data_IF_501514094242
#
_entry.id   IF_501514094242
#
_cell.length_a   1.000
_cell.length_b   1.000
_cell.length_c   1.000
_cell.angle_alpha   90.00
_cell.angle_beta   90.00
_cell.angle_gamma   90.00
#
_symmetry.space_group_name_H-M   'P 1'
#
loop_
_entity.id
_entity.type
_entity.pdbx_description
1 polymer ?
#
# COMPACT_ATOMS: atom_id res chain seq x y z
N UNK A 1 -24.76 9.43 1.85
CA UNK A 1 -24.04 8.37 2.52
C UNK A 1 -22.75 9.00 2.69
N UNK A 2 -22.40 10.21 2.33
CA UNK A 2 -21.12 11.36 3.15
C UNK A 2 -21.72 12.24 4.32
N UNK A 3 -23.11 12.40 4.03
CA UNK A 3 -23.84 12.90 4.78
C UNK A 3 -24.09 12.66 6.06
N UNK A 4 -23.86 10.75 6.34
CA UNK A 4 -23.97 10.31 7.67
C UNK A 4 -22.76 10.26 8.34
N UNK A 5 -21.45 11.09 8.11
CA UNK A 5 -20.08 10.77 8.31
C UNK A 5 -20.96 12.25 9.83
N UNK A 6 -20.04 11.60 11.31
CA UNK A 6 -20.09 12.73 12.30
C UNK A 6 -19.63 13.90 12.26
N UNK A 7 -19.71 14.94 12.66
CA UNK A 7 -19.35 16.45 12.04
C UNK A 7 -17.73 16.38 12.10
N UNK A 8 -17.49 16.29 13.32
CA UNK A 8 -16.13 15.87 13.30
C UNK A 8 -15.13 14.86 12.41
N UNK A 9 -15.33 14.17 11.96
CA UNK A 9 -14.93 13.34 10.60
C UNK A 9 -14.99 14.01 9.75
N UNK A 10 -15.83 15.09 9.46
CA UNK A 10 -16.35 15.28 8.34
C UNK A 10 -15.23 16.86 8.15
N UNK A 11 -15.59 17.70 9.24
CA UNK A 11 -14.26 18.56 9.30
C UNK A 11 -12.91 18.13 9.22
N UNK A 12 -12.75 17.03 9.68
CA UNK A 12 -11.35 16.01 9.73
C UNK A 12 -11.55 15.74 8.16
N UNK A 13 -11.71 14.83 6.97
CA UNK A 13 -11.79 14.96 6.19
C UNK A 13 -11.23 16.14 4.97
N UNK A 14 -12.04 17.11 5.73
CA UNK A 14 -12.13 18.77 5.00
C UNK A 14 -10.70 19.25 4.64
N UNK A 15 -10.28 18.95 6.21
CA UNK A 15 -8.82 19.19 6.51
C UNK A 15 -7.66 18.47 6.01
N UNK A 16 -8.04 17.34 6.10
CA UNK A 16 -7.12 16.52 4.68
C UNK A 16 -6.98 16.57 3.53
N UNK A 17 -8.12 17.37 3.06
CA UNK A 17 -8.18 17.21 1.63
C UNK A 17 -7.69 18.18 0.74
N UNK A 18 -7.92 19.39 2.22
CA UNK A 18 -7.27 20.97 1.88
C UNK A 18 -5.65 20.50 1.90
N UNK A 19 -5.18 19.74 2.92
CA UNK A 19 -3.60 19.54 3.10
C UNK A 19 -3.23 18.64 1.94
N UNK A 20 -4.00 17.36 1.47
CA UNK A 20 -3.20 16.96 -0.03
C UNK A 20 -3.18 17.86 -1.38
N UNK A 21 -4.38 18.55 -1.21
CA UNK A 21 -4.90 18.81 -2.58
C UNK A 21 -3.90 20.82 -2.42
N UNK A 22 -3.87 21.22 -1.60
CA UNK A 22 -3.27 22.81 -1.23
C UNK A 22 -1.58 22.82 -0.55
N UNK A 23 -1.61 21.67 -0.59
CA UNK A 23 -0.35 21.14 0.53
C UNK A 23 0.95 20.34 -0.30
N UNK A 24 0.43 18.93 -0.33
CA UNK A 24 0.48 17.76 -0.72
C UNK A 24 1.24 17.76 -2.41
N UNK A 25 -0.06 17.87 -3.10
CA UNK A 25 -0.08 17.84 -4.74
C UNK A 25 0.53 19.02 -5.47
N UNK A 26 0.81 20.01 -5.08
CA UNK A 26 1.70 20.76 -5.19
C UNK A 26 3.68 20.44 -5.51
N UNK A 27 3.62 19.80 -4.65
CA UNK A 27 4.95 19.11 -4.69
C UNK A 27 5.33 18.07 -4.95
N UNK A 28 4.21 17.38 -5.96
CA UNK A 28 4.25 16.04 -6.53
C UNK A 28 5.90 16.68 -7.73
N UNK A 29 5.73 17.55 -8.35
CA UNK A 29 7.10 17.34 -9.75
C UNK A 29 8.57 17.64 -8.83
N UNK A 30 8.73 18.05 -7.39
CA UNK A 30 9.47 17.94 -6.98
C UNK A 30 10.12 16.86 -6.01
N UNK A 31 8.61 15.78 -5.81
CA UNK A 31 9.33 14.48 -4.71
C UNK A 31 9.30 13.20 -6.01
N UNK A 32 8.67 13.62 -7.29
CA UNK A 32 9.36 12.36 -8.36
C UNK A 32 10.51 12.79 -8.89
N UNK A 33 11.80 13.74 -8.54
CA UNK A 33 12.71 13.92 -8.44
C UNK A 33 13.97 12.83 -8.15
N UNK A 34 13.19 12.01 -7.14
CA UNK A 34 13.99 11.24 -5.98
C UNK A 34 15.52 11.79 -5.91
N UNK A 35 15.94 13.08 -5.80
CA UNK A 35 16.84 13.46 -5.34
C UNK A 35 17.06 14.49 -3.56
N UNK A 36 18.11 14.60 -3.35
CA UNK A 36 18.10 15.39 -2.74
C UNK A 36 17.17 16.69 -1.72
N UNK A 37 16.46 17.25 -3.27
CA UNK A 37 15.18 18.16 -3.01
C UNK A 37 14.36 17.33 -2.95
N UNK A 38 13.69 16.20 -3.71
CA UNK A 38 12.62 15.52 -3.10
C UNK A 38 13.02 15.03 -1.31
N UNK A 39 14.21 14.70 -0.98
CA UNK A 39 14.00 14.29 0.93
C UNK A 39 13.82 16.21 1.60
N UNK A 40 14.49 16.67 0.91
CA UNK A 40 13.69 18.09 1.50
C UNK A 40 12.58 18.19 1.96
N UNK A 41 12.21 17.97 0.49
CA UNK A 41 10.21 18.38 0.64
C UNK A 41 9.98 17.59 1.26
N UNK A 42 9.94 16.33 1.08
CA UNK A 42 9.73 15.61 2.28
C UNK A 42 9.49 15.68 3.70
N UNK A 43 10.42 16.16 4.13
CA UNK A 43 10.70 16.68 5.57
C UNK A 43 9.87 18.07 5.77
N UNK A 44 10.16 18.72 5.12
CA UNK A 44 8.89 19.83 5.28
C UNK A 44 7.39 19.29 4.76
N UNK A 45 6.75 18.79 4.38
CA UNK A 45 5.84 17.82 4.72
C UNK A 45 5.51 16.83 5.81
N UNK A 46 6.05 16.93 6.41
CA UNK A 46 6.35 15.50 7.58
C UNK A 46 5.78 17.12 8.56
N UNK A 47 6.85 17.84 8.69
CA UNK A 47 6.39 18.88 9.88
C UNK A 47 5.56 19.83 9.19
N UNK A 48 5.07 20.03 8.41
CA UNK A 48 3.37 20.76 8.27
C UNK A 48 2.61 19.97 8.39
N UNK A 49 2.18 18.23 8.36
CA UNK A 49 1.56 17.58 9.08
C UNK A 49 1.48 17.18 10.29
N UNK A 50 2.89 17.48 11.10
CA UNK A 50 2.72 17.38 12.39
C UNK A 50 2.15 18.24 13.11
N UNK A 51 2.96 19.57 12.67
CA UNK A 51 1.98 20.64 12.97
C UNK A 51 0.47 21.12 12.86
N UNK A 52 0.10 20.13 12.06
CA UNK A 52 -1.69 20.36 11.54
C UNK A 52 -2.23 19.14 12.60
N UNK A 53 -1.81 18.26 12.81
CA UNK A 53 -2.24 17.56 13.66
C UNK A 53 -3.11 16.32 12.74
N UNK A 54 -2.37 16.51 11.14
CA UNK A 54 -2.58 15.42 10.84
C UNK A 54 -1.65 14.05 10.43
N UNK A 55 -0.90 14.00 11.17
CA UNK A 55 0.47 12.71 11.40
C UNK A 55 -0.03 11.51 11.93
N UNK A 56 0.17 10.67 11.28
CA UNK A 56 -0.32 9.26 11.76
C UNK A 56 -1.35 9.23 12.28
N UNK A 57 -2.50 9.53 11.81
CA UNK A 57 -3.99 9.50 12.58
C UNK A 57 -4.41 7.99 12.62
N UNK A 58 -3.76 6.96 11.72
CA UNK A 58 -4.76 5.98 11.66
C UNK A 58 -4.11 5.18 12.59
N UNK A 59 -2.21 4.94 13.32
CA UNK A 59 -2.14 4.64 14.34
C UNK A 59 -2.71 4.45 15.54
N UNK A 60 -2.31 3.85 16.36
CA UNK A 60 -2.90 3.72 18.15
C UNK A 60 -2.59 4.76 18.68
N UNK A 61 -3.05 5.18 19.85
CA UNK A 61 -2.64 6.01 20.98
C UNK A 61 -1.38 5.73 21.81
N UNK A 62 -1.13 4.55 21.93
CA UNK A 62 -0.27 3.61 23.07
C UNK A 62 0.83 4.04 21.97
N UNK A 63 0.91 3.65 20.69
CA UNK A 63 2.00 3.52 20.06
C UNK A 63 3.01 5.02 19.71
N UNK A 64 2.21 6.14 19.58
CA UNK A 64 2.46 7.64 19.68
C UNK A 64 2.02 8.38 18.67
N UNK A 65 0.31 7.42 17.94
CA UNK A 65 -0.29 7.57 16.46
C UNK A 65 -1.69 8.49 16.81
N UNK A 66 -1.98 8.96 16.36
CA UNK A 66 -3.75 9.82 16.19
C UNK A 66 -4.84 8.83 16.48
N UNK A 67 -4.80 7.73 17.31
CA UNK A 67 -5.69 6.83 17.71
C UNK A 67 -7.07 7.33 16.60
N UNK A 68 -7.41 7.21 15.89
CA UNK A 68 -8.67 7.31 14.91
C UNK A 68 -8.63 5.79 14.79
N UNK A 69 -10.68 5.62 14.96
CA UNK A 69 -11.00 4.48 14.83
C UNK A 69 -10.84 3.80 13.37
N UNK A 70 -10.82 2.97 12.84
CA UNK A 70 -10.61 1.82 11.83
C UNK A 70 -11.29 2.60 10.90
N UNK A 71 -13.02 2.64 11.07
CA UNK A 71 -13.67 3.08 9.70
C UNK A 71 -13.74 4.59 9.70
N UNK A 72 -13.02 5.60 10.70
CA UNK A 72 -13.08 7.09 10.39
C UNK A 72 -11.93 7.02 8.93
N UNK A 73 -10.67 6.25 9.64
CA UNK A 73 -9.26 6.31 8.71
C UNK A 73 -9.11 5.61 7.87
N UNK A 74 -10.48 4.50 7.32
CA UNK A 74 -10.65 4.27 6.32
C UNK A 74 -11.23 5.10 4.94
N UNK A 75 -11.99 6.03 5.52
CA UNK A 75 -12.52 7.31 4.91
C UNK A 75 -11.45 8.30 4.61
N UNK A 76 -10.66 8.39 5.21
CA UNK A 76 -9.71 9.53 5.15
C UNK A 76 -8.27 9.13 3.72
N UNK A 77 -8.32 7.16 4.00
CA UNK A 77 -7.64 7.26 2.69
C UNK A 77 -8.20 7.09 1.80
N UNK A 78 -9.39 7.82 1.03
CA UNK A 78 -9.53 8.12 -0.13
C UNK A 78 -8.99 9.42 -0.22
N UNK A 79 -9.05 10.38 0.89
CA UNK A 79 -8.60 11.93 0.27
C UNK A 79 -7.15 11.48 0.30
N UNK A 80 -6.07 10.64 1.58
CA UNK A 80 -4.32 10.91 0.99
C UNK A 80 -4.58 10.10 -0.04
N UNK A 81 -5.18 9.11 -0.68
CA UNK A 81 -5.23 8.27 -2.13
C UNK A 81 -5.04 9.36 -3.21
N UNK A 82 -5.79 10.79 -2.80
CA UNK A 82 -5.68 11.65 -4.58
C UNK A 82 -3.96 12.29 -4.70
N UNK A 83 -3.05 12.21 -3.83
CA UNK A 83 -1.28 11.65 -4.46
C UNK A 83 -1.50 10.27 -3.67
N UNK A 84 0.10 10.13 -4.36
CA UNK A 84 0.40 8.73 -4.34
C UNK A 84 1.44 9.70 -3.46
N UNK A 85 2.14 10.35 -2.41
CA UNK A 85 2.85 10.83 -1.99
C UNK A 85 1.76 11.32 -0.69
N UNK A 86 0.79 11.11 -0.72
CA UNK A 86 -0.53 11.45 0.65
C UNK A 86 0.02 10.14 1.51
N UNK A 87 0.40 9.08 1.90
CA UNK A 87 0.83 8.71 2.52
C UNK A 87 1.62 8.66 3.54
N UNK A 88 3.13 9.12 2.91
CA UNK A 88 3.76 9.69 3.18
C UNK A 88 4.07 10.91 3.74
N UNK A 89 3.17 11.71 3.27
CA UNK A 89 3.33 13.26 3.76
C UNK A 89 2.17 13.13 5.11
N UNK A 90 1.58 11.98 5.74
CA UNK A 90 1.09 12.56 6.59
C UNK A 90 1.11 10.86 7.44
N UNK A 91 2.22 10.77 7.43
CA UNK A 91 3.04 9.43 8.35
C UNK A 91 1.93 8.00 8.49
N UNK A 92 1.90 7.72 7.12
CA UNK A 92 0.62 6.34 7.11
C UNK A 92 1.02 5.83 6.28
N UNK A 93 2.49 5.79 5.64
CA UNK A 93 3.16 4.98 4.72
C UNK A 93 3.47 3.46 5.27
N UNK A 94 3.82 3.69 6.63
CA UNK A 94 4.68 2.69 7.58
C UNK A 94 3.55 1.97 8.37
N UNK A 95 2.45 2.35 8.69
CA UNK A 95 1.38 1.59 8.82
C UNK A 95 1.35 0.25 9.25
N UNK A 96 1.44 -0.59 8.08
CA UNK A 96 1.05 -2.20 8.37
C UNK A 96 2.34 -2.48 9.33
N UNK A 97 3.55 -2.09 8.94
CA UNK A 97 4.47 -2.44 9.87
C UNK A 97 4.50 -2.20 10.95
N UNK A 98 3.81 -0.90 11.16
CA UNK A 98 3.93 0.06 13.18
C UNK A 98 2.88 -1.05 13.27
N UNK A 99 2.10 -1.41 12.80
CA UNK A 99 0.63 -2.19 13.54
C UNK A 99 1.33 -3.59 14.10
N UNK A 100 2.11 -4.48 12.78
CA UNK A 100 2.71 -5.60 13.25
C UNK A 100 3.59 -5.36 13.92
N UNK A 101 4.52 -4.64 13.89
CA UNK A 101 5.20 -4.24 15.15
C UNK A 101 4.74 -4.23 16.80
N UNK A 102 3.44 -3.88 16.41
CA UNK A 102 2.53 -3.11 18.28
C UNK A 102 1.92 -4.67 18.34
N UNK A 103 1.61 -5.26 17.52
CA UNK A 103 1.30 -6.71 17.65
C UNK A 103 2.16 -7.82 18.33
N UNK A 104 2.95 -7.70 17.84
CA UNK A 104 4.46 -8.64 17.59
C UNK A 104 5.73 -8.20 18.42
N UNK A 105 5.64 -7.31 18.63
CA UNK A 105 7.39 -6.83 18.99
C UNK A 105 7.53 -7.40 20.23
N UNK A 106 8.75 -8.07 20.64
CA UNK A 106 9.05 -7.51 21.95
C UNK A 106 9.45 -6.00 22.66
N UNK A 107 9.72 -5.88 23.87
CA UNK A 107 10.01 -4.41 24.50
C UNK A 107 11.35 -3.57 23.46
N UNK A 108 12.52 -4.33 23.67
CA UNK A 108 13.58 -3.79 23.15
C UNK A 108 13.23 -3.59 21.52
N UNK A 109 12.87 -4.43 20.59
CA UNK A 109 12.14 -3.87 19.46
C UNK A 109 11.45 -2.96 19.41
N UNK A 110 10.54 -3.01 19.87
CA UNK A 110 9.48 -1.64 20.32
C UNK A 110 10.11 -0.26 20.38
N UNK A 111 10.99 -0.40 21.76
CA UNK A 111 12.19 0.75 21.43
C UNK A 111 12.84 1.40 20.59
N UNK A 112 13.56 0.07 19.60
CA UNK A 112 14.28 0.35 18.45
C UNK A 112 13.59 0.65 17.29
N UNK A 113 12.60 -0.24 17.15
CA UNK A 113 11.99 0.17 15.68
C UNK A 113 10.64 1.01 15.48
N UNK A 114 9.68 0.41 16.77
CA UNK A 114 8.54 0.85 16.91
C UNK A 114 7.83 2.52 16.75
N UNK A 115 8.79 2.93 18.18
CA UNK A 115 8.80 4.83 18.24
C UNK A 115 9.37 5.41 17.40
N UNK A 116 10.97 4.93 16.60
CA UNK A 116 10.96 6.20 15.48
C UNK A 116 10.11 5.97 14.34
N UNK A 117 9.64 4.38 13.92
CA UNK A 117 9.28 4.13 13.05
C UNK A 117 7.87 5.12 12.89
N UNK A 118 6.79 5.26 13.65
CA UNK A 118 5.58 6.32 14.14
C UNK A 118 6.17 7.80 14.18
N UNK A 119 6.80 7.64 14.50
CA UNK A 119 7.40 9.01 14.65
C UNK A 119 8.12 9.57 12.70
N UNK A 120 8.72 8.76 12.24
CA UNK A 120 8.77 8.59 10.79
C UNK A 120 10.16 9.28 10.66
N UNK A 121 10.92 8.62 11.22
CA UNK A 121 12.34 8.92 11.71
C UNK A 121 13.29 7.98 11.33
N UNK A 122 12.48 6.63 10.54
CA UNK A 122 12.89 5.46 9.95
C UNK A 122 12.12 4.95 8.63
N UNK A 123 12.36 4.36 8.40
CA UNK A 123 11.12 3.19 7.39
C UNK A 123 12.02 2.09 7.29
N UNK A 124 10.27 1.37 7.30
CA UNK A 124 10.59 -0.09 6.98
C UNK A 124 10.67 -1.12 5.56
N UNK A 125 11.31 -2.00 5.49
CA UNK A 125 11.30 -2.64 4.70
C UNK A 125 11.01 -4.23 4.68
N UNK A 126 9.93 -4.97 4.13
CA UNK A 126 9.73 -6.17 3.89
C UNK A 126 10.14 -7.29 2.88
N UNK A 127 11.37 -8.06 3.37
CA UNK A 127 11.94 -8.83 2.03
C UNK A 127 11.47 -10.71 2.89
N UNK A 128 9.94 -10.55 1.39
CA UNK A 128 9.46 -11.78 1.23
C UNK A 128 9.41 -12.56 -0.01
N UNK A 129 9.17 -12.01 -0.80
CA UNK A 129 9.41 -12.63 -2.62
C UNK A 129 11.14 -12.34 -2.84
N UNK A 130 10.42 -13.98 -3.51
CA UNK A 130 12.14 -14.61 -3.85
C UNK A 130 12.10 -14.69 -5.63
N UNK A 131 13.04 -14.49 -6.67
CA UNK A 131 12.89 -14.83 -7.54
C UNK A 131 12.86 -15.75 -8.53
N UNK A 132 13.91 -16.89 -7.50
CA UNK A 132 13.75 -18.29 -7.68
C UNK A 132 12.36 -18.85 -8.10
N UNK A 133 11.48 -18.08 -7.12
CA UNK A 133 9.74 -18.81 -7.05
C UNK A 133 8.58 -18.01 -6.82
N UNK A 134 7.85 -18.71 -6.84
CA UNK A 134 6.53 -18.03 -7.79
C UNK A 134 6.36 -16.85 -6.06
N UNK A 135 6.19 -15.69 -6.53
CA UNK A 135 6.34 -14.74 -5.03
C UNK A 135 4.52 -14.91 -4.81
N UNK A 136 3.76 -15.38 -5.19
CA UNK A 136 2.08 -15.63 -5.40
C UNK A 136 2.10 -16.88 -4.52
N UNK A 137 2.78 -17.12 -3.95
CA UNK A 137 2.48 -19.20 -3.39
C UNK A 137 4.18 -18.41 -2.78
N UNK A 138 3.88 -18.03 -1.34
CA UNK A 138 5.13 -17.60 -0.38
C UNK A 138 5.06 -18.56 0.47
N UNK A 139 4.60 -20.11 0.44
CA UNK A 139 5.27 -21.02 0.84
C UNK A 139 6.36 -22.19 0.00
N UNK A 140 6.49 -21.79 -1.23
CA UNK A 140 7.68 -22.20 -1.56
C UNK A 140 8.88 -21.74 -1.45
N UNK A 141 9.23 -20.23 -0.90
CA UNK A 141 10.30 -19.57 -0.23
C UNK A 141 11.34 -20.62 0.21
N UNK A 142 12.92 -20.23 -0.16
CA UNK A 142 13.67 -20.96 -0.03
C UNK A 142 14.49 -20.76 0.78
N UNK A 143 14.42 -18.97 1.10
CA UNK A 143 15.50 -18.26 2.41
C UNK A 143 15.36 -19.42 3.62
N UNK A 144 16.80 -19.02 4.23
CA UNK A 144 16.99 -19.67 5.74
C UNK A 144 17.27 -19.53 6.35
N UNK A 145 17.05 -19.30 7.48
CA UNK A 145 17.20 -18.38 9.18
C UNK A 145 17.42 -19.73 10.20
N UNK A 146 18.85 -20.31 10.46
CA UNK A 146 19.12 -20.98 11.35
C UNK A 146 19.70 -20.63 12.81
N UNK A 147 19.37 -21.48 13.99
CA UNK A 147 20.32 -20.67 15.12
C UNK A 147 21.53 -21.61 15.16
N UNK A 148 22.69 -20.41 15.56
CA UNK A 148 23.92 -20.70 15.79
C UNK A 148 24.07 -20.14 17.13
N UNK A 149 23.99 -20.69 18.29
CA UNK A 149 24.04 -20.43 19.72
C UNK A 149 23.08 -19.24 19.87
N UNK A 150 23.14 -18.32 20.57
CA UNK A 150 21.86 -17.02 20.65
C UNK A 150 21.89 -16.46 19.37
N UNK A 151 21.95 -16.40 17.71
CA UNK A 151 22.32 -15.81 16.74
C UNK A 151 21.34 -16.75 15.95
N UNK A 152 20.36 -15.95 15.45
CA UNK A 152 20.04 -16.48 13.85
C UNK A 152 21.23 -16.17 12.33
N UNK A 153 21.25 -17.43 11.90
CA UNK A 153 22.31 -16.84 10.52
C UNK A 153 21.46 -17.01 9.09
N UNK A 154 21.69 -16.28 8.55
CA UNK A 154 20.26 -15.94 7.37
C UNK A 154 20.84 -15.88 6.66
N UNK A 155 20.59 -16.98 5.62
CA UNK A 155 20.51 -16.64 3.86
C UNK A 155 19.57 -17.02 2.80
N UNK A 156 19.40 -16.07 2.06
CA UNK A 156 18.64 -16.16 0.97
C UNK A 156 19.22 -15.08 0.14
N UNK A 157 17.84 -14.98 -1.10
CA UNK A 157 17.58 -13.80 -1.90
C UNK A 157 16.39 -13.49 -2.43
N UNK A 158 16.13 -11.99 -1.96
CA UNK A 158 14.63 -11.39 -2.09
C UNK A 158 14.96 -10.26 -3.39
N UNK A 159 13.80 -10.20 -3.54
CA UNK A 159 13.66 -9.13 -4.52
C UNK A 159 12.24 -8.47 -4.33
N UNK A 160 11.92 -7.03 -4.94
CA UNK A 160 11.04 -6.08 -4.35
C UNK A 160 10.83 -6.10 -3.18
N UNK A 161 11.69 -5.87 -2.42
CA UNK A 161 12.29 -5.42 -1.42
C UNK A 161 12.01 -4.11 -1.33
N UNK A 162 10.98 -3.53 -0.85
CA UNK A 162 10.60 -2.01 -1.41
C UNK A 162 11.09 -1.22 -0.14
N UNK A 163 11.59 -0.26 -0.45
CA UNK A 163 12.56 0.99 -0.19
C UNK A 163 13.49 0.07 0.78
N UNK A 164 14.27 -0.57 0.67
CA UNK A 164 15.30 -1.35 1.11
C UNK A 164 16.54 -0.62 1.36
N UNK A 165 16.56 0.14 0.43
CA UNK A 165 17.84 1.29 0.50
C UNK A 165 17.77 2.50 1.02
N UNK A 166 16.64 3.12 1.91
CA UNK A 166 16.64 3.73 2.81
C UNK A 166 16.00 3.57 4.20
N UNK A 167 15.54 1.98 4.42
CA UNK A 167 15.25 1.53 5.79
C UNK A 167 16.28 1.62 6.74
N UNK A 168 16.04 1.17 7.89
CA UNK A 168 16.48 1.29 8.79
C UNK A 168 16.58 0.00 9.15
N UNK A 169 15.84 -1.11 8.74
CA UNK A 169 15.47 -2.39 8.72
C UNK A 169 14.74 -3.11 8.07
N UNK A 170 15.06 -4.56 7.85
CA UNK A 170 14.17 -5.31 6.50
C UNK A 170 13.45 -6.19 8.07
N UNK A 171 12.02 -6.84 7.48
CA UNK A 171 11.52 -7.73 8.33
C UNK A 171 11.89 -8.85 7.42
N UNK A 172 12.58 -9.87 7.61
CA UNK A 172 12.70 -10.86 6.54
C UNK A 172 12.00 -12.00 7.08
N UNK A 173 10.94 -12.54 5.61
CA UNK A 173 10.74 -13.73 5.99
C UNK A 173 11.74 -14.60 5.64
N UNK A 174 11.70 -16.25 6.47
CA UNK A 174 12.55 -17.39 5.75
C UNK A 174 12.06 -18.62 6.22
N UNK A 175 12.56 -19.79 6.25
CA UNK A 175 12.69 -20.75 6.78
C UNK A 175 13.10 -21.19 7.67
N UNK A 176 12.66 -21.34 8.83
CA UNK A 176 13.10 -21.79 10.66
C UNK A 176 12.49 -23.02 10.95
N UNK A 177 11.52 -24.27 10.63
CA UNK A 177 10.92 -24.99 10.80
C UNK A 177 10.91 -25.97 9.69
N UNK A 178 12.14 -25.78 9.15
CA UNK A 178 11.96 -26.98 7.70
C UNK A 178 11.17 -27.87 7.52
N UNK A 179 10.86 -28.68 8.90
CA UNK A 179 9.75 -30.39 9.34
C UNK A 179 8.84 -29.67 9.81
N UNK A 180 8.07 -28.66 9.52
CA UNK A 180 6.59 -27.99 10.19
C UNK A 180 5.61 -28.21 9.22
N UNK A 181 4.56 -28.39 9.30
CA UNK A 181 3.18 -28.11 7.95
C UNK A 181 3.61 -26.75 7.80
N UNK A 182 2.97 -27.08 6.73
CA UNK A 182 3.52 -25.87 5.36
C UNK A 182 3.19 -24.03 5.57
N UNK A 183 2.35 -24.32 6.89
CA UNK A 183 2.43 -22.76 6.94
C UNK A 183 3.13 -22.43 8.10
N UNK A 184 3.19 -23.50 8.93
CA UNK A 184 4.36 -23.20 10.35
C UNK A 184 5.74 -23.51 9.65
N UNK A 185 6.03 -23.40 8.93
CA UNK A 185 7.62 -23.88 8.14
C UNK A 185 8.71 -22.41 8.16
N UNK A 186 7.71 -21.16 7.98
CA UNK A 186 8.17 -19.57 8.40
C UNK A 186 8.40 -18.82 9.57
N UNK A 187 9.25 -18.25 9.84
CA UNK A 187 9.38 -16.88 11.08
C UNK A 187 9.66 -15.30 10.23
N UNK A 188 9.27 -14.72 10.44
CA UNK A 188 9.65 -13.47 11.10
C UNK A 188 10.55 -12.51 11.31
N UNK A 189 12.52 -12.17 11.03
CA UNK A 189 13.36 -11.61 11.62
C UNK A 189 13.29 -10.45 11.28
N UNK A 190 13.63 -9.59 12.64
CA UNK A 190 14.09 -7.87 11.83
C UNK A 190 15.62 -7.92 11.46
N UNK A 191 16.28 -7.47 10.62
CA UNK A 191 17.29 -7.46 10.19
C UNK A 191 17.55 -6.02 9.97
N UNK A 192 18.67 -5.20 10.59
CA UNK A 192 19.05 -3.92 10.15
C UNK A 192 19.62 -4.09 9.21
N UNK A 193 19.49 -3.15 8.03
CA UNK A 193 19.83 -2.87 6.86
C UNK A 193 21.62 -2.69 6.74
N UNK A 194 22.02 -2.50 8.00
CA UNK A 194 23.52 -2.17 8.23
C UNK A 194 24.24 -3.55 8.71
N UNK A 195 23.69 -4.65 8.72
CA UNK A 195 24.44 -5.91 9.17
C UNK A 195 25.23 -6.42 8.38
N UNK A 196 26.02 -7.13 8.48
CA UNK A 196 27.37 -7.43 7.98
C UNK A 196 26.67 -8.81 7.23
N UNK A 197 26.43 -8.95 6.12
CA UNK A 197 26.66 -9.88 5.12
C UNK A 197 25.12 -9.49 3.98
N UNK A 198 24.25 -8.19 4.78
CA UNK A 198 23.22 -7.25 3.94
C UNK A 198 23.61 -6.99 2.56
N UNK A 199 23.14 -7.46 1.64
CA UNK A 199 23.43 -6.64 0.23
C UNK A 199 22.61 -6.20 -0.73
N UNK A 200 22.58 -5.26 -0.44
CA UNK A 200 21.26 -4.59 -1.60
C UNK A 200 22.55 -4.60 -3.26
N UNK A 201 21.93 -5.64 -3.88
CA UNK A 201 22.60 -6.22 -4.89
C UNK A 201 22.41 -4.96 -6.30
N UNK A 202 20.77 -4.44 -6.07
CA UNK A 202 20.25 -3.37 -7.07
C UNK A 202 19.22 -2.79 -6.66
N UNK A 203 18.62 -1.44 -6.86
CA UNK A 203 17.39 -0.79 -7.00
C UNK A 203 17.36 -1.44 -8.95
N UNK A 204 15.59 -1.75 -8.33
CA UNK A 204 15.29 -2.73 -9.15
C UNK A 204 14.40 -1.80 -10.57
N UNK A 205 14.45 -1.07 -11.66
CA UNK A 205 13.73 -0.49 -12.26
C UNK A 205 12.21 -0.87 -12.64
N UNK A 206 11.18 -0.08 -12.12
CA UNK A 206 10.27 -0.51 -12.60
C UNK A 206 9.17 0.68 -13.53
N UNK A 207 7.62 0.07 -13.65
CA UNK A 207 6.73 1.15 -14.41
C UNK A 207 6.55 1.81 -12.99
N UNK A 208 6.99 3.10 -13.67
CA UNK A 208 6.64 3.68 -11.79
C UNK A 208 8.06 4.41 -11.60
N UNK A 209 8.66 4.24 -11.30
CA UNK A 209 10.24 4.06 -10.32
C UNK A 209 11.38 4.07 -10.83
N UNK A 210 12.43 4.59 -11.43
CA UNK A 210 13.45 4.21 -11.84
C UNK A 210 14.62 4.52 -10.47
N UNK A 211 14.61 5.50 -9.26
CA UNK A 211 15.58 5.48 -8.78
C UNK A 211 15.44 4.85 -7.17
N UNK A 212 14.69 4.23 -7.00
CA UNK A 212 14.89 3.72 -4.90
C UNK A 212 13.55 2.76 -5.00
N UNK A 213 12.33 2.40 -5.23
CA UNK A 213 11.40 2.05 -4.49
C UNK A 213 11.73 0.55 -4.44
N UNK A 214 12.42 -0.65 -4.81
CA UNK A 214 12.63 -1.94 -5.33
C UNK A 214 13.80 -2.12 -4.90
N UNK A 215 14.33 -3.13 -4.28
CA UNK A 215 15.40 -3.55 -4.06
C UNK A 215 15.56 -5.21 -4.06
N UNK A 216 16.50 -5.94 -4.93
CA UNK A 216 17.15 -6.60 -5.16
C UNK A 216 18.03 -6.99 -3.99
N UNK A 217 17.99 -7.73 -2.74
CA UNK A 217 18.70 -8.00 -1.60
C UNK A 217 19.07 -9.71 -1.43
N UNK A 218 20.52 -9.61 -1.42
CA UNK A 218 20.99 -11.02 -0.83
C UNK A 218 21.58 -11.10 0.84
N UNK A 219 21.04 -11.67 1.07
CA UNK A 219 21.33 -12.50 2.71
C UNK A 219 22.70 -13.24 2.51
N UNK A 220 23.71 -12.84 3.06
CA UNK A 220 25.24 -14.07 2.73
C UNK A 220 26.03 -13.85 4.43
N UNK A 221 24.98 -15.21 5.48
CA UNK A 221 25.36 -15.44 6.13
C UNK A 221 25.21 -14.24 7.28
N UNK A 222 23.93 -13.26 7.35
CA UNK A 222 23.67 -12.26 8.06
C UNK A 222 23.72 -12.80 9.61
N UNK A 223 23.83 -12.57 10.45
CA UNK A 223 24.01 -12.76 12.04
C UNK A 223 23.14 -12.12 12.68
N UNK A 224 21.87 -12.02 13.30
CA UNK A 224 21.48 -11.20 13.87
C UNK A 224 21.03 -12.39 15.30
N UNK A 225 21.10 -11.23 16.66
CA UNK A 225 20.56 -12.37 18.10
C UNK A 225 19.60 -12.88 18.06
N UNK A 226 19.05 -14.13 18.84
CA UNK A 226 17.37 -14.28 18.64
C UNK A 226 16.57 -13.81 18.89
N UNK A 227 16.60 -12.70 19.75
CA UNK A 227 15.63 -11.92 20.17
C UNK A 227 14.93 -10.82 19.02
N UNK A 228 15.86 -10.70 17.82
CA UNK A 228 15.06 -10.83 16.47
C UNK A 228 14.50 -10.98 16.13
N UNK A 229 13.90 -12.17 16.18
CA UNK A 229 12.60 -12.74 16.18
C UNK A 229 11.65 -12.10 16.42
N UNK A 230 10.36 -11.95 15.39
CA UNK A 230 9.05 -11.12 15.30
C UNK A 230 8.34 -12.08 15.57
N UNK A 231 7.52 -12.24 16.96
CA UNK A 231 6.44 -13.19 17.34
C UNK A 231 7.22 -14.38 17.41
N UNK A 232 6.36 -15.51 17.89
CA UNK A 232 6.93 -16.46 17.59
C UNK A 232 7.44 -17.57 16.34
N UNK A 233 8.74 -18.15 16.82
CA UNK A 233 8.92 -19.18 15.75
C UNK A 233 8.16 -19.98 14.78
N UNK A 234 8.52 -20.32 13.80
CA UNK A 234 6.91 -20.83 12.76
C UNK A 234 5.61 -19.96 12.77
N UNK A 235 5.81 -18.38 13.01
CA UNK A 235 4.34 -17.61 12.92
C UNK A 235 4.47 -16.72 11.81
N UNK A 236 5.56 -16.93 11.32
CA UNK A 236 5.77 -16.10 10.19
C UNK A 236 4.42 -15.63 9.19
N UNK A 237 3.93 -17.17 8.59
CA UNK A 237 2.79 -16.79 7.69
C UNK A 237 1.90 -16.59 8.43
N UNK A 238 1.40 -16.71 9.29
CA UNK A 238 0.35 -15.85 10.44
C UNK A 238 0.57 -14.51 10.23
N UNK A 239 1.97 -14.24 10.48
CA UNK A 239 1.96 -12.81 11.21
C UNK A 239 1.87 -11.71 9.48
N UNK A 240 2.56 -12.15 8.58
CA UNK A 240 2.17 -11.91 7.46
C UNK A 240 0.60 -11.67 6.83
N UNK A 241 -0.51 -12.51 7.02
CA UNK A 241 -1.58 -12.64 6.84
C UNK A 241 -2.12 -11.70 7.50
N UNK A 242 -2.34 -11.27 9.00
CA UNK A 242 -2.36 -10.58 10.11
C UNK A 242 -2.29 -8.85 9.26
N UNK A 243 -0.96 -8.72 8.60
CA UNK A 243 -0.14 -7.62 8.26
C UNK A 243 -1.00 -7.11 7.33
N UNK A 244 -1.28 -8.11 6.12
CA UNK A 244 -1.91 -7.56 4.79
C UNK A 244 -3.52 -7.00 4.65
N UNK A 245 -4.32 -7.95 5.77
CA UNK A 245 -5.64 -8.07 6.22
C UNK A 245 -6.28 -6.61 5.78
N UNK A 246 -6.23 -6.08 6.55
CA UNK A 246 -6.63 -4.28 6.85
C UNK A 246 -5.86 -3.51 5.54
N UNK A 247 -4.66 -3.81 5.56
CA UNK A 247 -4.27 -3.05 4.29
C UNK A 247 -4.62 -2.81 2.89
N UNK A 248 -5.13 -3.91 2.53
CA UNK A 248 -5.91 -4.15 1.49
C UNK A 248 -7.13 -2.98 1.07
N UNK A 249 -8.16 -2.83 2.11
CA UNK A 249 -8.91 -2.02 2.39
C UNK A 249 -8.45 -0.55 1.87
N UNK A 250 -7.10 -0.15 2.87
CA UNK A 250 -6.91 1.10 2.77
C UNK A 250 -6.11 1.66 1.33
N UNK A 251 -5.26 0.26 0.54
CA UNK A 251 -4.72 0.66 -0.79
C UNK A 251 -6.39 0.50 -1.63
N UNK A 252 -7.05 0.17 -1.58
CA UNK A 252 -8.47 0.46 -2.48
C UNK A 252 -9.25 1.92 -2.06
N UNK A 253 -9.00 2.04 -1.09
CA UNK A 253 -9.51 3.40 -0.96
C UNK A 253 -8.44 4.55 -1.29
N UNK A 254 -7.30 4.18 -1.14
CA UNK A 254 -6.23 5.40 -2.08
C UNK A 254 -6.36 4.84 -3.48
N UNK A 255 -7.02 3.90 -3.89
CA UNK A 255 -7.36 3.99 -5.26
C UNK A 255 -8.30 4.42 -5.88
N UNK A 256 -9.46 4.85 -5.38
CA UNK A 256 -10.58 5.91 -5.01
C UNK A 256 -10.12 7.33 -5.48
N UNK A 257 -9.56 7.29 -4.37
CA UNK A 257 -8.82 8.70 -4.52
C UNK A 257 -7.85 8.95 -6.21
N UNK A 258 -7.28 7.89 -6.47
CA UNK A 258 -6.13 8.27 -7.37
C UNK A 258 -7.34 8.62 -8.97
N UNK A 259 -8.42 7.43 -8.73
CA UNK A 259 -9.49 7.38 -9.98
C UNK A 259 -10.49 8.45 -9.96
N UNK A 260 -10.99 9.41 -8.81
CA UNK A 260 -11.24 10.89 -8.61
C UNK A 260 -10.47 11.61 -9.26
N UNK A 261 -9.27 11.84 -8.66
CA UNK A 261 -8.45 12.73 -9.50
C UNK A 261 -8.52 12.58 -11.16
N UNK A 262 -8.07 11.35 -11.28
CA UNK A 262 -7.95 11.38 -12.99
C UNK A 262 -9.64 11.83 -13.35
N UNK A 263 -10.22 11.15 -13.07
CA UNK A 263 -11.88 11.51 -13.49
C UNK A 263 -12.04 12.54 -13.49
N UNK A 264 -11.38 13.65 -12.41
CA UNK A 264 -11.79 15.44 -12.26
C UNK A 264 -10.82 15.82 -14.03
N UNK A 265 -9.63 15.41 -13.83
CA UNK A 265 -8.93 16.02 -14.55
C UNK A 265 -9.37 15.56 -15.73
N UNK A 266 -10.13 14.16 -16.21
CA UNK A 266 -10.94 14.25 -17.28
C UNK A 266 -11.84 14.89 -17.92
N UNK A 267 -12.80 15.59 -16.95
CA UNK A 267 -13.72 16.20 -17.01
C UNK A 267 -13.38 17.84 -16.97
N UNK A 268 -12.44 18.12 -17.05
CA UNK A 268 -11.85 19.20 -17.31
C UNK A 268 -11.44 19.54 -18.35
N UNK A 269 -10.51 18.02 -18.83
CA UNK A 269 -9.90 18.59 -20.39
C UNK A 269 -10.97 18.22 -21.55
N UNK A 270 -12.23 17.49 -21.00
CA UNK A 270 -13.50 17.63 -21.93
C UNK A 270 -14.27 18.65 -21.84
N UNK A 271 -14.48 19.83 -20.93
CA UNK A 271 -14.95 20.75 -20.79
C UNK A 271 -14.04 22.12 -21.90
N UNK A 272 -12.47 22.13 -21.53
CA UNK A 272 -11.99 22.63 -22.31
C UNK A 272 -11.49 22.94 -23.36
N UNK A 273 -11.15 21.64 -24.02
CA UNK A 273 -10.97 20.76 -25.74
C UNK A 273 -12.03 21.32 -26.79
N UNK A 274 -11.77 21.81 -27.68
CA UNK A 274 -12.29 22.08 -28.91
C UNK A 274 -11.57 21.04 -29.48
N UNK A 275 -12.16 20.46 -30.64
CA UNK A 275 -12.33 19.89 -31.77
C UNK A 275 -13.18 19.01 -32.32
N UNK A 276 -13.03 19.24 -34.00
CA UNK A 276 -13.91 18.49 -34.74
C UNK A 276 -15.64 19.44 -34.44
N UNK A 277 -15.75 20.53 -34.26
CA UNK A 277 -16.61 21.58 -34.31
C UNK A 277 -17.77 21.84 -32.79
N UNK A 278 -17.05 21.26 -32.18
CA UNK A 278 -17.44 21.43 -30.49
C UNK A 278 -16.59 20.68 -29.91
N UNK A 279 -16.92 21.11 -28.34
CA UNK A 279 -16.03 20.91 -26.95
C UNK A 279 -15.77 18.84 -27.09
N UNK A 280 -14.67 18.73 -26.19
CA UNK A 280 -15.04 17.29 -26.20
C UNK A 280 -16.04 16.41 -25.03
N UNK A 281 -16.21 17.76 -24.33
CA UNK A 281 -17.58 17.05 -23.54
C UNK A 281 -18.99 16.80 -24.28
N UNK A 282 -18.84 17.09 -25.58
CA UNK A 282 -20.42 17.11 -26.49
C UNK A 282 -20.50 15.61 -27.08
N UNK A 283 -19.16 15.06 -27.03
CA UNK A 283 -19.14 13.91 -28.33
C UNK A 283 -19.37 12.69 -27.36
N UNK A 284 -20.32 12.15 -27.84
CA UNK A 284 -21.35 10.85 -27.15
C UNK A 284 -19.85 9.71 -26.96
N UNK A 285 -18.94 9.16 -27.45
CA UNK A 285 -18.04 8.42 -26.60
C UNK A 285 -17.18 8.84 -25.53
N UNK A 286 -16.62 10.52 -25.39
CA UNK A 286 -16.32 11.46 -24.42
C UNK A 286 -17.20 11.12 -23.18
N UNK A 287 -18.45 10.93 -23.34
CA UNK A 287 -19.42 11.34 -22.17
C UNK A 287 -19.50 9.74 -21.70
N UNK A 288 -19.47 8.46 -22.50
CA UNK A 288 -19.71 7.24 -22.59
C UNK A 288 -18.50 6.98 -21.06
N UNK A 289 -17.13 7.54 -21.49
CA UNK A 289 -15.61 7.17 -20.92
C UNK A 289 -16.32 7.81 -19.57
N UNK A 290 -16.72 8.79 -19.52
CA UNK A 290 -17.38 9.83 -17.86
C UNK A 290 -18.64 8.96 -17.62
N UNK A 291 -19.30 8.34 -18.08
CA UNK A 291 -20.34 8.16 -17.77
C UNK A 291 -19.74 6.77 -16.44
N UNK A 292 -19.03 5.80 -17.53
CA UNK A 292 -18.45 4.83 -17.02
C UNK A 292 -17.55 4.26 -15.76
N UNK A 293 -16.81 5.84 -15.76
CA UNK A 293 -15.70 5.90 -14.65
C UNK A 293 -16.58 6.49 -13.98
N UNK A 294 -17.35 7.01 -13.59
CA UNK A 294 -18.05 7.69 -12.11
C UNK A 294 -19.05 6.08 -11.89
N UNK A 295 -19.64 5.38 -12.59
CA UNK A 295 -20.09 4.32 -12.22
C UNK A 295 -19.43 3.18 -11.45
N UNK A 296 -17.97 2.64 -12.37
CA UNK A 296 -16.64 2.13 -11.76
C UNK A 296 -16.62 2.65 -10.21
N UNK A 297 -15.89 3.88 -10.22
CA UNK A 297 -15.87 4.13 -8.85
C UNK A 297 -16.90 4.16 -7.66
N UNK A 298 -18.06 4.14 -7.84
CA UNK A 298 -19.32 4.26 -7.09
C UNK A 298 -19.67 2.80 -6.78
N UNK A 299 -19.18 2.15 -7.50
CA UNK A 299 -19.25 0.49 -7.78
C UNK A 299 -18.05 -0.01 -6.54
N UNK A 300 -17.13 0.65 -6.58
CA UNK A 300 -15.98 0.33 -6.23
C UNK A 300 -15.60 0.83 -4.68
N UNK A 301 -15.96 2.04 -4.43
CA UNK A 301 -16.40 2.33 -3.33
C UNK A 301 -17.50 1.92 -2.21
N UNK A 302 -18.48 1.15 -3.06
CA UNK A 302 -19.22 0.49 -2.40
C UNK A 302 -18.89 -0.55 -1.28
N UNK A 303 -18.24 -1.58 -2.92
CA UNK A 303 -17.37 -2.50 -2.24
C UNK A 303 -16.33 -2.40 -1.33
N UNK A 304 -15.38 -1.91 -1.33
CA UNK A 304 -14.60 -1.10 -0.23
C UNK A 304 -14.94 -0.95 0.92
N UNK A 305 -16.04 0.15 1.02
CA UNK A 305 -16.70 0.15 2.16
C UNK A 305 -17.64 -0.78 2.80
N UNK A 306 -18.41 -1.43 1.91
CA UNK A 306 -18.61 -3.08 2.89
C UNK A 306 -17.53 -4.03 3.48
N UNK A 307 -16.45 -4.58 2.78
CA UNK A 307 -15.60 -4.82 3.14
C UNK A 307 -15.03 -4.61 4.29
N UNK A 308 -14.93 -2.68 4.51
CA UNK A 308 -14.62 -2.22 5.91
C UNK A 308 -15.44 -2.50 7.13
N UNK A 309 -16.65 -2.31 6.83
CA UNK A 309 -17.84 -2.87 7.81
C UNK A 309 -18.02 -4.18 8.16
N UNK A 310 -17.57 -4.94 7.22
CA UNK A 310 -17.11 -6.43 7.62
C UNK A 310 -16.01 -6.74 8.76
N UNK A 311 -15.03 -6.50 8.46
CA UNK A 311 -13.37 -6.09 9.00
C UNK A 311 -14.50 -5.10 10.45
N UNK A 312 -14.57 -4.16 10.84
CA UNK A 312 -14.82 -3.68 11.66
C UNK A 312 -15.81 -4.30 12.58
N UNK A 313 -16.81 -5.35 12.23
CA UNK A 313 -17.61 -6.13 12.98
C UNK A 313 -17.27 -7.53 13.27
N UNK A 314 -15.66 -8.00 12.96
CA UNK A 314 -15.06 -8.66 13.66
C UNK A 314 -15.03 -9.89 12.36
N UNK A 315 -15.66 -9.31 11.36
CA UNK A 315 -15.67 -10.76 10.39
C UNK A 315 -13.81 -10.36 9.51
N UNK A 316 -13.60 -11.53 8.80
CA UNK A 316 -11.97 -12.06 8.24
C UNK A 316 -12.23 -11.28 7.23
N UNK A 317 -13.55 -10.90 6.10
CA UNK A 317 -13.32 -10.53 5.54
C UNK A 317 -13.25 -11.20 4.47
N UNK A 318 -12.55 -12.21 3.52
CA UNK A 318 -11.89 -12.67 2.92
C UNK A 318 -11.92 -13.06 1.49
N UNK A 319 -13.31 -12.93 1.19
CA UNK A 319 -14.10 -12.98 -0.02
C UNK A 319 -14.02 -11.22 -0.11
N UNK A 320 -14.28 -10.28 0.52
CA UNK A 320 -15.09 -8.85 0.21
C UNK A 320 -13.55 -8.31 0.12
N UNK A 321 -12.93 -8.32 0.54
CA UNK A 321 -11.15 -8.33 0.41
C UNK A 321 -10.35 -8.63 -0.51
N UNK A 322 -10.72 -9.66 -0.92
CA UNK A 322 -10.31 -10.07 -2.42
C UNK A 322 -11.45 -9.95 -3.71
N UNK A 323 -12.61 -9.11 -3.64
CA UNK A 323 -13.33 -8.90 -4.74
C UNK A 323 -12.62 -7.32 -4.56
N UNK A 324 -12.19 -6.22 -3.57
CA UNK A 324 -11.89 -5.31 -3.72
C UNK A 324 -10.68 -4.81 -4.25
N UNK A 325 -9.93 -6.22 -3.81
CA UNK A 325 -8.38 -5.92 -4.70
C UNK A 325 -8.45 -5.46 -5.92
N UNK A 326 -9.21 -6.94 -6.59
CA UNK A 326 -8.63 -6.74 -8.09
C UNK A 326 -9.59 -6.29 -8.90
N UNK A 327 -10.72 -6.34 -8.06
CA UNK A 327 -11.89 -5.07 -8.86
C UNK A 327 -11.46 -3.64 -8.65
N UNK A 328 -11.01 -3.03 -7.68
CA UNK A 328 -10.01 -1.83 -7.33
C UNK A 328 -9.13 -1.46 -8.26
N UNK A 329 -8.55 -2.60 -8.42
CA UNK A 329 -7.26 -2.30 -9.07
C UNK A 329 -7.20 -2.01 -10.72
N UNK A 330 -8.36 -3.19 -10.90
CA UNK A 330 -9.21 -2.71 -12.38
C UNK A 330 -9.75 -1.26 -12.71
N UNK A 331 -10.36 -1.23 -11.78
CA UNK A 331 -11.60 0.15 -11.78
C UNK A 331 -10.14 1.36 -11.59
N UNK A 332 -9.42 1.63 -10.95
CA UNK A 332 -8.27 2.15 -10.89
C UNK A 332 -7.76 2.46 -12.67
N UNK A 333 -7.57 1.32 -12.81
CA UNK A 333 -6.49 1.32 -14.12
C UNK A 333 -7.45 1.46 -15.68
N UNK A 334 -8.86 1.24 -15.81
CA UNK A 334 -9.47 1.63 -17.10
C UNK A 334 -10.24 3.39 -16.54
N UNK A 335 -10.41 4.00 -15.54
CA UNK A 335 -10.39 5.21 -15.22
C UNK A 335 -9.11 5.90 -15.89
N UNK A 336 -8.30 6.00 -14.92
CA UNK A 336 -6.99 6.02 -15.56
C UNK A 336 -6.68 6.33 -16.77
N UNK A 337 -6.66 5.07 -17.62
CA UNK A 337 -6.71 4.85 -19.00
C UNK A 337 -7.66 5.45 -19.66
N UNK A 338 -9.18 5.84 -19.99
CA UNK A 338 -10.09 6.34 -19.97
C UNK A 338 -9.72 7.99 -20.09
N UNK A 339 -9.08 8.52 -18.92
CA UNK A 339 -8.55 9.89 -18.85
C UNK A 339 -7.59 10.33 -19.83
N UNK A 340 -6.42 8.95 -19.65
CA UNK A 340 -5.15 9.55 -20.85
C UNK A 340 -6.01 9.74 -22.16
N UNK A 341 -7.00 9.01 -22.74
CA UNK A 341 -7.50 8.75 -23.80
C UNK A 341 -8.24 9.84 -23.83
N UNK A 342 -9.30 10.79 -22.99
CA UNK A 342 -9.23 12.21 -23.43
C UNK A 342 -8.41 13.43 -23.50
N UNK A 343 -7.29 12.83 -23.06
CA UNK A 343 -5.76 13.94 -23.04
C UNK A 343 -5.75 13.50 -24.58
N UNK A 344 -5.64 12.59 -24.99
CA UNK A 344 -4.76 12.42 -26.28
C UNK A 344 -3.19 12.06 -25.77
N UNK A 345 -2.48 13.15 -27.16
CA UNK A 345 -0.74 13.11 -27.29
C UNK A 345 -0.61 13.54 -25.55
N UNK A 346 -1.25 14.52 -25.01
CA UNK A 346 -0.60 15.31 -23.61
C UNK A 346 -0.71 14.33 -22.29
N UNK A 347 -1.59 13.25 -22.26
CA UNK A 347 -2.10 12.15 -21.44
C UNK A 347 -0.53 11.20 -21.32
N UNK A 348 0.11 10.83 -22.50
CA UNK A 348 1.08 10.34 -22.19
C UNK A 348 2.59 10.62 -22.08
N UNK A 349 2.03 12.20 -21.61
CA UNK A 349 3.41 12.99 -20.89
C UNK A 349 3.13 13.81 -19.55
N UNK A 350 4.33 13.52 -19.29
CA UNK A 350 4.88 14.08 -17.85
C UNK A 350 3.93 15.78 -17.52
N UNK A 351 3.65 16.00 -18.75
CA UNK A 351 2.97 17.45 -18.69
C UNK A 351 1.60 17.38 -17.63
N UNK A 352 1.03 16.01 -17.51
CA UNK A 352 0.45 15.83 -16.75
C UNK A 352 0.83 14.64 -15.59
N UNK A 353 -0.02 14.35 -14.06
CA UNK A 353 0.41 13.26 -13.40
C UNK A 353 -0.22 11.67 -13.97
N UNK A 354 -1.00 11.81 -15.41
CA UNK A 354 -1.71 10.63 -15.33
C UNK A 354 -0.73 9.89 -16.50
N UNK A 355 0.15 9.98 -16.98
CA UNK A 355 1.16 8.80 -17.21
C UNK A 355 1.92 8.29 -15.84
N UNK A 356 2.35 8.99 -15.36
CA UNK A 356 2.69 7.92 -13.85
C UNK A 356 1.64 7.29 -13.04
N UNK A 357 0.15 8.31 -13.14
CA UNK A 357 -0.76 7.12 -12.39
C UNK A 357 -1.05 6.20 -12.90
N UNK A 358 -0.89 5.84 -14.56
CA UNK A 358 -0.82 4.90 -15.28
C UNK A 358 -0.02 3.76 -15.08
N UNK A 359 1.18 4.25 -14.51
CA UNK A 359 2.41 2.87 -14.69
C UNK A 359 1.82 2.43 -12.85
N UNK A 360 1.38 3.52 -12.29
CA UNK A 360 0.82 2.79 -10.48
C UNK A 360 -0.32 1.77 -11.21
N UNK A 361 -1.04 2.56 -11.06
CA UNK A 361 -2.59 1.66 -11.77
C UNK A 361 -2.05 0.21 -12.25
N UNK A 362 -1.18 0.28 -13.13
CA UNK A 362 -0.56 -1.50 -13.92
C UNK A 362 0.09 -2.19 -12.94
N UNK A 363 0.61 -1.40 -12.02
CA UNK A 363 1.02 -2.34 -11.05
C UNK A 363 0.29 -3.01 -9.80
N UNK A 364 -0.74 -2.05 -9.24
CA UNK A 364 -1.56 -2.56 -8.30
C UNK A 364 -2.17 -3.73 -8.64
N UNK A 365 -2.13 -4.28 -9.96
CA UNK A 365 -2.83 -5.84 -10.30
C UNK A 365 -1.92 -6.98 -10.29
N UNK A 366 -0.69 -5.96 -9.52
CA UNK A 366 0.04 -7.45 -9.10
C UNK A 366 0.94 -7.09 -7.31
N UNK A 367 1.41 -6.10 -6.57
CA UNK A 367 1.25 -6.21 -5.58
C UNK A 367 0.13 -6.43 -4.74
N UNK A 368 0.73 -7.05 -3.58
CA UNK A 368 -0.23 -7.56 -2.49
C UNK A 368 -1.12 -8.82 -2.93
N UNK A 369 -0.33 -9.85 -3.79
CA UNK A 369 -1.51 -10.37 -4.73
C UNK A 369 -1.62 -10.80 -6.06
N UNK A 370 -1.15 -10.99 -7.06
CA UNK A 370 -2.21 -10.63 -8.36
C UNK A 370 -3.16 -10.90 -8.14
N UNK A 371 -3.85 -10.59 -9.58
CA UNK A 371 -5.41 -10.69 -9.37
C UNK A 371 -5.97 -12.03 -9.77
N UNK A 372 -5.34 -12.79 -10.29
CA UNK A 372 -5.39 -14.15 -10.46
C UNK A 372 -5.40 -14.92 -9.05
N UNK A 373 -4.66 -14.57 -8.22
CA UNK A 373 -4.74 -15.17 -6.45
C UNK A 373 -6.05 -14.92 -6.07
N UNK A 374 -6.82 -13.69 -6.26
CA UNK A 374 -7.51 -13.30 -5.56
C UNK A 374 -8.97 -13.69 -5.96
N UNK A 375 -9.00 -13.83 -7.43
CA UNK A 375 -10.14 -14.08 -8.34
C UNK A 375 -9.82 -15.92 -7.92
N UNK A 376 -9.03 -16.28 -7.46
CA UNK A 376 -8.60 -17.94 -7.11
C UNK A 376 -9.18 -17.84 -5.58
N UNK A 377 -9.29 -17.00 -5.00
CA UNK A 377 -9.61 -17.43 -3.56
C UNK A 377 -11.29 -16.89 -3.69
N UNK A 378 -11.74 -16.39 -4.21
CA UNK A 378 -13.23 -15.67 -4.27
C UNK A 378 -13.62 -17.01 -4.90
N UNK A 379 -13.51 -17.40 -5.89
CA UNK A 379 -13.87 -18.26 -6.66
C UNK A 379 -13.81 -19.86 -5.92
N UNK A 380 -12.78 -20.28 -5.23
CA UNK A 380 -12.79 -21.62 -4.20
C UNK A 380 -13.70 -21.67 -2.96
N UNK A 381 -13.80 -20.01 -2.34
CA UNK A 381 -14.83 -19.50 -1.61
C UNK A 381 -16.53 -20.20 -1.83
N UNK A 382 -16.96 -18.77 -2.91
CA UNK A 382 -18.13 -19.20 -3.35
C UNK A 382 -18.77 -20.62 -3.60
N UNK A 383 -18.06 -21.05 -4.56
CA UNK A 383 -17.96 -22.87 -4.94
C UNK A 383 -18.40 -23.61 -3.92
N UNK A 384 -18.01 -23.66 -2.89
CA UNK A 384 -18.28 -24.42 -1.39
C UNK A 384 -19.33 -23.79 -0.82
N UNK A 385 -19.79 -22.73 -1.06
CA UNK A 385 -20.60 -21.59 -0.27
C UNK A 385 -21.01 -20.91 -1.00
N UNK A 386 -22.12 -21.15 -1.76
CA UNK A 386 -22.53 -19.91 -3.04
C UNK A 386 -24.12 -19.08 -2.19
N UNK A 387 -24.61 -20.06 -1.38
CA UNK A 387 -25.26 -18.66 -0.68
C UNK A 387 -25.06 -18.09 0.61
N UNK A 388 -24.12 -18.51 1.34
CA UNK A 388 -23.96 -17.43 2.65
C UNK A 388 -22.65 -16.96 2.43
N UNK A 389 -21.71 -17.42 2.03
CA UNK A 389 -20.73 -16.76 0.90
C UNK A 389 -19.97 -15.93 0.07
N UNK A 390 -21.31 -15.15 0.15
CA UNK A 390 -21.76 -14.07 -0.90
C UNK A 390 -21.73 -12.79 -0.50
N UNK A 391 -20.91 -11.65 -0.33
CA UNK A 391 -21.53 -10.51 0.22
C UNK A 391 -22.55 -9.72 0.65
N UNK A 392 -23.43 -10.50 -0.53
CA UNK A 392 -25.04 -9.75 -0.55
C UNK A 392 -25.86 -10.57 0.18
N UNK A 393 -25.47 -11.83 0.27
CA UNK A 393 -26.26 -12.49 1.53
C UNK A 393 -26.43 -11.77 3.22
#
# INVERSE_FOLDING_TARGET
>A
MVDQLPEELRALKTRMKTFINDVVIPCEPELMNEDANSERVAAELKTKAKESGLWALGHPVEIGGGGLPFMDFVYLNEVIGRSHWGQWAVGSLSMQDSIMLHLYANEDQRERFLAPLVAGEIYPSVGLTEPEVAGSDPTQMQATAVLDGDEWVINGHKWFTSGANRAAFTTVFAITEADAEKHNKFSSIIVPTDTEGYEIVRVVPTMGHTGGNHCEVQYNDVRVPYENLLGGRGQGFHIAQKRLGPGRIFHSMRWLGQAQRAFELMCERAKMRYAHGSYLAEKGDIQAMIAESAAEIQAARMMTLDAARAIDSGSEARTEISLIKFWGARMLHNVVDRAIQVHGAMGVTSDTPLEFMYREARYARLYDGPDEVHRMVVARRLVRDPYEGVPWA
#
